data_IF_588467221777
#
_entry.id   IF_588467221777
#
_cell.length_a   1.000
_cell.length_b   1.000
_cell.length_c   1.000
_cell.angle_alpha   90.00
_cell.angle_beta   90.00
_cell.angle_gamma   90.00
#
_symmetry.space_group_name_H-M   'P 1'
#
loop_
_entity.id
_entity.type
_entity.pdbx_description
1 polymer ?
#
# COMPACT_ATOMS: atom_id res chain seq x y z
N UNK A 1 15.72 4.56 4.07
CA UNK A 1 15.73 3.95 2.96
C UNK A 1 16.07 2.01 3.57
N UNK A 2 16.96 1.84 4.35
CA UNK A 2 16.60 0.21 4.58
C UNK A 2 15.46 0.06 5.53
N UNK A 3 15.12 1.23 6.49
CA UNK A 3 13.82 1.18 7.34
C UNK A 3 12.83 0.59 5.82
N UNK A 4 12.62 1.09 5.19
CA UNK A 4 11.29 1.10 3.86
C UNK A 4 11.63 -0.02 3.38
N UNK A 5 12.45 -0.78 3.16
CA UNK A 5 12.55 -1.96 2.55
C UNK A 5 12.35 -3.13 3.61
N UNK A 6 12.80 -2.92 4.72
CA UNK A 6 12.04 -3.67 5.88
C UNK A 6 10.80 -4.06 5.89
N UNK A 7 9.72 -2.88 5.68
CA UNK A 7 8.79 -2.64 6.26
C UNK A 7 8.00 -3.16 5.06
N UNK A 8 8.71 -2.50 3.92
CA UNK A 8 7.93 -3.64 2.58
C UNK A 8 7.92 -5.32 2.74
N UNK A 9 9.38 -5.87 3.14
CA UNK A 9 9.52 -7.35 3.59
C UNK A 9 8.31 -7.44 5.00
N UNK A 10 8.49 -7.14 5.57
CA UNK A 10 6.74 -7.17 6.45
C UNK A 10 5.61 -7.33 6.37
N UNK A 11 5.32 -6.52 5.58
CA UNK A 11 3.88 -6.41 4.97
C UNK A 11 4.01 -7.52 3.55
N UNK A 12 4.89 -7.88 2.97
CA UNK A 12 4.60 -8.96 1.66
C UNK A 12 4.39 -9.82 2.62
N UNK A 13 5.34 -10.32 3.58
CA UNK A 13 5.06 -11.55 4.10
C UNK A 13 3.70 -11.74 4.78
N UNK A 14 3.07 -10.49 5.40
CA UNK A 14 2.17 -10.54 5.32
C UNK A 14 0.72 -10.81 4.90
N UNK A 15 0.71 -9.95 3.79
CA UNK A 15 0.34 -10.45 2.72
C UNK A 15 -0.13 -11.67 2.18
N UNK A 16 1.45 -12.51 2.10
CA UNK A 16 1.55 -14.10 1.64
C UNK A 16 0.67 -14.59 2.78
N UNK A 17 0.94 -14.73 3.77
CA UNK A 17 0.32 -15.25 5.21
C UNK A 17 -1.38 -15.21 5.29
N UNK A 18 -1.87 -14.14 4.41
CA UNK A 18 -3.19 -14.07 4.51
C UNK A 18 -3.89 -14.60 2.85
N UNK A 19 -3.07 -15.04 1.88
CA UNK A 19 -3.29 -16.06 0.79
C UNK A 19 -3.03 -15.20 -0.26
N UNK A 20 -2.88 -14.01 -0.27
CA UNK A 20 -2.31 -13.33 -1.47
C UNK A 20 -1.59 -13.28 -2.08
N UNK A 21 -2.11 -13.28 -3.53
CA UNK A 21 -0.63 -13.47 -4.86
C UNK A 21 -0.14 -12.03 -4.83
N UNK A 22 1.13 -11.79 -4.75
CA UNK A 22 1.59 -10.79 -4.37
C UNK A 22 2.39 -10.38 -5.40
N UNK A 23 2.36 -9.12 -6.38
CA UNK A 23 3.64 -9.13 -7.49
C UNK A 23 3.22 -7.52 -7.18
N UNK A 24 4.72 -6.71 -8.48
CA UNK A 24 4.88 -5.84 -8.38
C UNK A 24 3.98 -5.09 -9.13
N UNK A 25 3.71 -3.89 -9.23
CA UNK A 25 2.53 -3.28 -10.30
C UNK A 25 3.32 -1.71 -10.98
N UNK A 26 2.81 -2.08 -11.91
CA UNK A 26 3.19 -0.40 -12.99
C UNK A 26 2.01 0.00 -13.39
N UNK A 27 2.21 2.20 -12.98
CA UNK A 27 1.52 2.52 -13.56
C UNK A 27 2.00 3.50 -14.43
N UNK A 28 2.40 3.38 -15.52
CA UNK A 28 2.92 4.24 -16.52
C UNK A 28 4.31 4.04 -16.18
N UNK A 29 5.06 5.32 -16.08
CA UNK A 29 6.52 5.08 -15.57
C UNK A 29 6.59 4.77 -13.78
N UNK A 30 5.45 4.66 -13.27
CA UNK A 30 5.73 4.44 -11.84
C UNK A 30 4.99 3.12 -11.31
N UNK A 31 5.75 2.74 -10.80
CA UNK A 31 5.31 1.15 -9.82
C UNK A 31 5.02 1.31 -8.69
N UNK A 32 4.05 0.27 -8.42
CA UNK A 32 3.17 -0.08 -7.48
C UNK A 32 3.64 -0.59 -6.78
N UNK A 33 4.23 -0.88 -4.86
CA UNK A 33 4.81 -1.73 -4.47
C UNK A 33 4.41 -3.02 -4.56
N UNK A 34 3.05 -2.80 -4.28
CA UNK A 34 2.28 -4.54 -4.50
C UNK A 34 1.03 -4.73 -5.23
N UNK A 35 1.20 -5.14 -5.93
CA UNK A 35 -0.34 -6.00 -6.33
C UNK A 35 -0.83 -7.15 -5.96
N UNK A 36 -1.58 -6.97 -5.03
CA UNK A 36 -2.50 -8.26 -4.21
C UNK A 36 -3.64 -8.65 -5.04
N UNK A 37 -3.78 -10.22 -5.15
CA UNK A 37 -4.99 -10.72 -5.55
C UNK A 37 -5.22 -12.23 -4.86
N UNK A 38 -6.74 -12.06 -4.23
CA UNK A 38 -7.07 -13.74 -4.39
C UNK A 38 -8.13 -13.51 -4.23
N UNK A 39 -8.65 -14.43 -4.40
CA UNK A 39 -10.31 -15.08 -4.86
C UNK A 39 -10.75 -14.05 -5.76
N UNK A 40 -10.45 -13.69 -6.73
CA UNK A 40 -10.79 -13.07 -7.80
C UNK A 40 -11.16 -11.27 -7.10
N UNK A 41 -10.30 -11.18 -6.08
CA UNK A 41 -10.49 -9.97 -5.93
C UNK A 41 -8.90 -9.26 -5.69
N UNK A 42 -8.54 -7.62 -6.04
CA UNK A 42 -7.42 -7.33 -5.92
C UNK A 42 -7.50 -5.86 -5.12
N UNK A 43 -6.19 -5.83 -4.36
CA UNK A 43 -6.12 -4.32 -3.61
C UNK A 43 -4.76 -4.11 -4.18
N UNK A 44 -4.42 -2.64 -4.12
CA UNK A 44 -3.28 -1.81 -4.19
C UNK A 44 -2.66 -1.37 -2.67
N UNK A 45 -1.46 -2.21 -2.63
CA UNK A 45 -0.19 -1.47 -1.82
C UNK A 45 0.69 -0.46 -2.23
N UNK A 46 1.15 0.49 -1.53
CA UNK A 46 2.18 1.04 -1.32
C UNK A 46 2.67 1.30 0.00
N UNK A 47 4.11 0.70 0.39
CA UNK A 47 4.50 1.18 1.73
C UNK A 47 5.46 2.35 1.99
N UNK A 48 5.91 3.21 2.78
CA UNK A 48 7.00 3.79 3.16
C UNK A 48 6.73 3.97 4.72
N UNK A 49 7.83 4.44 4.99
CA UNK A 49 8.33 4.91 6.53
C UNK A 49 7.32 5.78 7.33
N UNK A 50 7.15 7.23 6.77
CA UNK A 50 6.82 8.54 7.38
C UNK A 50 6.10 9.22 5.68
N UNK A 51 5.19 9.68 5.85
CA UNK A 51 4.66 11.02 4.79
C UNK A 51 4.92 12.14 5.49
N UNK A 52 6.06 12.24 5.30
CA UNK A 52 6.60 13.31 6.15
C UNK A 52 7.04 14.69 5.57
N UNK A 53 6.53 14.48 3.93
CA UNK A 53 6.53 15.67 3.36
C UNK A 53 5.94 15.84 2.00
N UNK A 54 5.91 16.87 1.46
CA UNK A 54 4.25 17.01 0.69
C UNK A 54 4.81 16.07 -0.83
N UNK A 55 6.49 16.15 -0.98
CA UNK A 55 7.17 15.17 -2.31
C UNK A 55 6.90 14.08 -2.08
N UNK A 56 6.53 13.03 -0.86
CA UNK A 56 6.79 11.67 -0.14
C UNK A 56 4.89 11.62 -0.54
N UNK A 57 4.24 12.58 0.10
CA UNK A 57 3.09 12.38 -0.14
C UNK A 57 2.81 12.25 -1.86
N UNK A 58 2.99 12.96 -2.48
CA UNK A 58 2.76 12.73 -3.77
C UNK A 58 3.35 12.07 -4.68
N UNK A 59 4.58 11.05 -3.64
CA UNK A 59 5.18 10.07 -4.72
C UNK A 59 4.26 8.60 -4.40
N UNK A 60 4.15 8.87 -3.06
CA UNK A 60 3.07 7.61 -2.71
C UNK A 60 1.58 7.52 -3.13
N UNK A 61 0.98 8.70 -2.79
CA UNK A 61 -0.24 8.89 -3.54
C UNK A 61 -0.29 8.46 -4.75
N UNK A 62 0.69 9.77 -5.78
CA UNK A 62 0.55 9.41 -7.06
C UNK A 62 0.71 8.43 -7.76
N UNK A 63 1.45 7.19 -7.33
CA UNK A 63 1.51 6.38 -7.99
C UNK A 63 -0.05 5.31 -8.51
N UNK A 64 -0.85 5.88 -7.96
CA UNK A 64 -2.54 5.37 -8.07
C UNK A 64 -3.03 6.62 -9.16
N UNK A 65 -2.29 7.48 -9.78
CA UNK A 65 -3.07 8.44 -10.22
C UNK A 65 -3.24 7.63 -11.75
N UNK A 66 -4.24 8.06 -12.04
CA UNK A 66 -5.13 7.88 -13.38
C UNK A 66 -5.95 6.14 -13.34
N UNK A 67 -5.39 5.70 -12.31
CA UNK A 67 -5.88 4.06 -11.90
C UNK A 67 -7.41 4.03 -11.90
N UNK A 68 -8.32 3.48 -12.83
CA UNK A 68 -9.86 3.75 -12.83
C UNK A 68 -10.30 2.89 -12.56
N UNK A 69 -10.22 1.51 -12.53
CA UNK A 69 -10.76 0.59 -11.57
C UNK A 69 -11.27 1.11 -10.14
N UNK A 70 -11.65 0.08 -9.38
CA UNK A 70 -12.93 0.22 -8.33
C UNK A 70 -11.96 -0.68 -6.99
N UNK A 71 -10.83 -1.18 -7.42
CA UNK A 71 -9.71 -1.86 -6.21
C UNK A 71 -9.52 -1.00 -5.22
N UNK A 72 -9.71 -1.35 -4.24
CA UNK A 72 -9.05 -0.63 -2.46
C UNK A 72 -7.64 -0.50 -3.09
N UNK A 73 -7.36 0.75 -2.69
CA UNK A 73 -5.82 1.19 -3.09
C UNK A 73 -5.59 1.76 -1.55
N UNK A 74 -4.38 1.05 -1.19
CA UNK A 74 -3.54 1.97 0.13
C UNK A 74 -2.42 2.16 0.36
N UNK A 75 -2.32 3.27 1.09
CA UNK A 75 -0.77 3.73 1.50
C UNK A 75 -0.46 3.41 3.06
N UNK A 76 0.65 2.59 2.99
CA UNK A 76 0.88 2.42 4.74
C UNK A 76 1.97 3.27 4.94
N UNK A 77 1.83 3.53 6.42
CA UNK A 77 2.75 4.37 6.39
C UNK A 77 3.08 4.48 8.04
N UNK A 78 3.74 4.57 8.99
CA UNK A 78 3.92 4.78 10.31
C UNK A 78 3.67 5.84 11.01
N UNK A 79 2.91 6.95 10.21
CA UNK A 79 1.60 7.94 11.00
C UNK A 79 0.87 7.59 10.95
N UNK A 80 0.45 8.35 12.83
CA UNK A 80 -0.50 7.84 13.51
C UNK A 80 -2.11 8.59 12.43
N UNK A 81 -1.80 9.55 11.85
CA UNK A 81 -3.35 10.45 11.56
C UNK A 81 -3.43 10.00 10.16
N UNK A 82 -4.53 10.00 10.06
CA UNK A 82 -5.55 9.30 8.71
C UNK A 82 -5.13 9.89 8.10
N UNK A 83 -4.44 9.61 7.11
CA UNK A 83 -3.65 10.85 5.67
C UNK A 83 -4.54 10.31 4.34
N UNK A 84 -5.38 9.66 4.48
CA UNK A 84 -6.21 9.19 3.23
C UNK A 84 -6.95 10.51 2.22
N UNK A 85 -7.51 10.13 1.25
CA UNK A 85 -7.59 11.16 0.45
C UNK A 85 -7.70 10.21 -1.03
N UNK A 86 -8.42 11.34 -1.72
CA UNK A 86 -9.06 10.56 -3.00
C UNK A 86 -9.07 9.23 -3.26
N UNK A 87 -10.22 8.76 -2.13
CA UNK A 87 -10.33 7.44 -2.35
C UNK A 87 -9.26 6.16 -2.39
N UNK A 88 -8.33 6.94 -1.59
CA UNK A 88 -7.29 6.36 -1.63
C UNK A 88 -7.12 5.97 0.17
N UNK A 89 -7.14 4.61 0.62
CA UNK A 89 -6.79 4.71 2.25
C UNK A 89 -5.72 4.51 2.81
N UNK A 90 -5.52 5.60 3.40
CA UNK A 90 -3.66 5.79 4.01
C UNK A 90 -4.48 4.52 5.67
N UNK A 91 -3.42 3.98 5.93
CA UNK A 91 -3.38 3.03 7.43
C UNK A 91 -1.97 2.60 8.43
N UNK A 92 -1.97 3.19 9.22
CA UNK A 92 -1.10 3.20 9.77
C UNK A 92 -0.38 1.34 10.16
N UNK A 93 1.24 1.34 9.33
CA UNK A 93 1.50 -0.23 9.44
C UNK A 93 0.81 -1.16 10.31
N UNK A 94 1.08 -0.82 11.84
CA UNK A 94 1.15 -1.84 13.03
C UNK A 94 -0.42 -1.89 13.04
N UNK A 95 -1.64 -1.32 12.78
CA UNK A 95 -2.75 -1.39 12.78
C UNK A 95 -3.17 -2.16 11.35
N UNK A 96 -2.31 -2.20 10.37
CA UNK A 96 -2.61 -2.95 9.32
C UNK A 96 -2.17 -4.50 9.38
N UNK A 97 -0.96 -4.62 10.27
CA UNK A 97 -0.59 -5.88 10.59
C UNK A 97 -1.57 -6.78 12.15
N UNK A 98 -1.86 -5.48 12.50
CA UNK A 98 -2.73 -6.28 13.92
C UNK A 98 -4.63 -6.33 13.36
N UNK A 99 -4.75 -5.34 12.58
CA UNK A 99 -6.33 -5.62 12.06
C UNK A 99 -6.77 -5.63 10.45
N UNK A 100 -6.07 -5.68 9.83
CA UNK A 100 -6.40 -6.35 8.36
C UNK A 100 -7.08 -7.54 8.12
N UNK A 101 -8.43 -7.91 7.65
CA UNK A 101 -8.79 -9.42 7.36
C UNK A 101 -8.96 -9.51 6.02
N UNK A 102 -8.43 -10.28 5.92
CA UNK A 102 -9.06 -10.98 4.58
C UNK A 102 -10.46 -10.90 4.27
N UNK A 103 -11.38 -10.16 3.87
CA UNK A 103 -12.51 -10.16 3.76
C UNK A 103 -13.70 -10.64 2.27
#
# INVERSE_FOLDING_TARGET
>A
RDIELILENIICLELLRLGYKVTIGKNGTKEIDFVCDKDGKRIYIQVCYYLSSEKTEEREFGAYENIKDNYPKYVLSMDEFDMSRNGIIHMNIRDFLLNFKNS
#
